data_IF_195447657438
#
_entry.id   IF_195447657438
#
_cell.length_a   1.000
_cell.length_b   1.000
_cell.length_c   1.000
_cell.angle_alpha   90.00
_cell.angle_beta   90.00
_cell.angle_gamma   90.00
#
_symmetry.space_group_name_H-M   'P 1'
#
loop_
_entity.id
_entity.type
_entity.pdbx_description
1 polymer ?
#
# COMPACT_ATOMS: atom_id res chain seq x y z
N UNK A 1 -21.45 33.85 -6.43
CA UNK A 1 -21.15 33.36 -5.66
C UNK A 1 -21.52 31.66 -5.50
N UNK A 2 -20.36 30.94 -5.80
CA UNK A 2 -20.28 29.45 -6.15
C UNK A 2 -21.17 29.09 -4.53
N UNK A 3 -21.93 27.70 -4.66
CA UNK A 3 -22.66 27.49 -3.56
C UNK A 3 -21.75 26.38 -2.88
N UNK A 4 -21.09 26.68 -1.88
CA UNK A 4 -20.22 25.78 -1.45
C UNK A 4 -20.99 24.39 -1.44
N UNK A 5 -20.31 23.76 -2.30
CA UNK A 5 -19.82 22.33 -2.15
C UNK A 5 -20.15 21.56 -0.70
N UNK A 6 -21.15 21.03 -0.76
CA UNK A 6 -21.53 20.09 0.77
C UNK A 6 -20.32 19.18 0.76
N UNK A 7 -19.90 19.27 2.11
CA UNK A 7 -18.59 18.60 2.66
C UNK A 7 -18.45 17.18 2.01
N UNK A 8 -17.55 16.85 1.85
CA UNK A 8 -18.00 14.77 1.42
C UNK A 8 -18.12 14.20 3.11
N UNK A 9 -18.39 14.77 3.88
CA UNK A 9 -18.82 14.53 5.86
C UNK A 9 -19.54 14.81 5.83
N UNK A 10 -20.44 15.82 5.07
CA UNK A 10 -21.89 16.34 5.60
C UNK A 10 -22.74 14.85 5.70
N UNK A 11 -23.06 15.12 6.69
CA UNK A 11 -24.34 13.84 8.04
C UNK A 11 -23.69 13.09 8.88
N UNK A 12 -22.24 13.41 8.98
CA UNK A 12 -21.79 12.79 10.06
C UNK A 12 -21.53 13.51 11.33
N UNK A 13 -21.91 13.36 12.56
CA UNK A 13 -21.91 13.19 13.96
C UNK A 13 -20.17 13.93 14.66
N UNK A 14 -19.64 13.85 13.62
CA UNK A 14 -18.04 14.58 14.52
C UNK A 14 -17.82 15.20 12.95
N UNK A 15 -17.53 16.31 13.57
CA UNK A 15 -16.52 17.47 12.96
C UNK A 15 -15.59 16.73 11.85
N UNK A 16 -15.44 17.63 10.18
CA UNK A 16 -14.89 16.86 9.26
C UNK A 16 -13.57 16.78 9.56
N UNK A 17 -12.81 17.59 9.94
CA UNK A 17 -11.55 18.09 10.96
C UNK A 17 -10.86 16.57 11.31
N UNK A 18 -12.31 16.09 12.33
CA UNK A 18 -11.61 15.03 13.26
C UNK A 18 -12.08 13.92 12.62
N UNK A 19 -13.08 13.44 11.49
CA UNK A 19 -12.77 12.54 10.58
C UNK A 19 -11.54 12.33 9.77
N UNK A 20 -11.67 13.72 9.30
CA UNK A 20 -10.19 13.76 8.73
C UNK A 20 -8.89 13.51 9.15
N UNK A 21 -8.64 14.10 10.00
CA UNK A 21 -7.46 13.25 10.84
C UNK A 21 -7.56 12.26 11.47
N UNK A 22 -8.58 11.61 11.69
CA UNK A 22 -8.82 10.07 12.09
C UNK A 22 -8.43 9.12 10.67
N UNK A 23 -8.32 9.29 9.99
CA UNK A 23 -8.38 8.43 8.24
C UNK A 23 -7.31 8.69 7.75
N UNK A 24 -6.59 10.22 8.02
CA UNK A 24 -5.12 10.18 7.74
C UNK A 24 -4.72 9.55 8.60
N UNK A 25 -4.37 9.73 9.96
CA UNK A 25 -3.52 8.76 10.76
C UNK A 25 -3.42 7.58 10.50
N UNK A 26 -4.53 6.80 10.00
CA UNK A 26 -4.72 4.90 9.69
C UNK A 26 -4.11 5.14 8.27
N UNK A 27 -3.98 6.16 7.67
CA UNK A 27 -3.86 5.28 6.36
C UNK A 27 -1.99 5.97 6.06
N UNK A 28 -1.93 7.31 6.74
CA UNK A 28 -0.20 7.45 6.47
C UNK A 28 0.21 6.88 7.75
N UNK A 29 0.31 6.54 8.71
CA UNK A 29 1.24 5.63 9.96
C UNK A 29 1.11 4.09 10.00
N UNK A 30 1.72 3.45 10.31
CA UNK A 30 1.48 2.18 10.84
C UNK A 30 0.39 1.54 12.25
N UNK A 31 -0.64 2.77 12.23
CA UNK A 31 -1.43 2.94 13.12
C UNK A 31 -2.59 1.71 13.05
N UNK A 32 -2.81 0.82 14.45
CA UNK A 32 -4.63 -0.04 14.35
C UNK A 32 -5.47 0.95 14.58
N UNK A 33 -6.75 0.85 14.16
CA UNK A 33 -7.67 1.41 14.39
C UNK A 33 -8.42 1.58 15.94
N UNK A 34 -7.58 0.56 16.74
CA UNK A 34 -7.55 0.96 18.27
C UNK A 34 -6.72 2.01 19.01
N UNK A 35 -5.30 2.11 18.25
CA UNK A 35 -4.51 2.96 18.17
C UNK A 35 -4.80 4.22 18.05
N UNK A 36 -5.72 4.72 16.69
CA UNK A 36 -6.47 6.13 16.65
C UNK A 36 -7.54 6.20 17.44
N UNK A 37 -7.99 5.10 17.72
CA UNK A 37 -9.34 5.70 18.74
C UNK A 37 -8.15 6.01 20.38
N UNK A 38 -7.26 5.71 20.71
CA UNK A 38 -6.55 6.09 21.87
C UNK A 38 -5.79 7.26 21.59
N UNK A 39 -5.21 7.45 20.30
CA UNK A 39 -4.85 8.85 19.90
C UNK A 39 -5.98 9.97 20.20
N UNK A 40 -6.97 9.58 19.49
CA UNK A 40 -8.41 10.77 19.85
C UNK A 40 -8.62 10.73 20.99
N UNK A 41 -8.69 9.77 21.81
CA UNK A 41 -9.61 9.31 23.24
C UNK A 41 -8.26 11.09 24.02
N UNK A 42 -6.74 10.52 23.78
CA UNK A 42 -5.55 11.56 24.36
C UNK A 42 -6.10 13.11 24.50
N UNK A 43 -7.00 13.31 22.99
CA UNK A 43 -7.61 14.71 22.81
C UNK A 43 -8.83 14.88 23.34
N UNK A 44 -9.50 14.42 24.39
CA UNK A 44 -10.83 14.55 24.48
C UNK A 44 -11.74 13.82 23.51
N UNK A 45 -11.60 13.44 22.32
CA UNK A 45 -12.41 13.18 21.35
C UNK A 45 -13.02 11.64 21.74
N UNK A 46 -14.16 11.15 21.96
CA UNK A 46 -14.12 9.87 22.00
C UNK A 46 -15.38 9.42 21.11
N UNK A 47 -14.40 8.51 20.15
CA UNK A 47 -14.44 7.48 19.39
C UNK A 47 -14.66 6.12 19.29
N UNK A 48 -15.08 5.09 18.89
CA UNK A 48 -14.87 3.58 19.20
C UNK A 48 -14.37 3.49 17.67
N UNK A 49 -13.13 2.43 17.99
CA UNK A 49 -12.68 1.61 17.02
C UNK A 49 -13.39 1.01 14.97
N UNK A 50 -14.48 0.73 15.99
CA UNK A 50 -15.44 0.60 14.56
C UNK A 50 -15.84 1.94 14.04
N UNK A 51 -16.17 2.98 14.62
CA UNK A 51 -16.63 4.38 13.79
C UNK A 51 -15.27 4.74 13.65
N UNK A 52 -14.01 4.33 13.67
CA UNK A 52 -12.64 4.79 12.65
C UNK A 52 -12.43 4.11 11.67
N UNK A 53 -13.26 2.72 11.66
CA UNK A 53 -13.01 1.91 10.39
C UNK A 53 -13.88 2.13 9.70
N UNK A 54 -15.32 2.13 10.07
CA UNK A 54 -16.31 2.93 8.81
C UNK A 54 -16.03 4.03 8.26
N UNK A 55 -14.93 5.34 9.29
CA UNK A 55 -14.73 6.21 8.03
C UNK A 55 -13.36 6.12 7.36
N UNK A 56 -12.69 5.30 7.73
CA UNK A 56 -11.57 4.47 7.14
C UNK A 56 -12.18 3.76 5.75
N UNK A 57 -13.01 2.73 5.65
CA UNK A 57 -13.74 2.44 5.01
C UNK A 57 -14.60 3.61 3.72
N UNK A 58 -15.17 4.13 4.03
CA UNK A 58 -15.97 5.37 3.74
C UNK A 58 -14.84 6.08 2.65
N UNK A 59 -14.02 7.05 3.53
CA UNK A 59 -13.27 8.09 3.04
C UNK A 59 -11.58 7.45 2.70
N UNK A 60 -11.35 6.35 3.32
CA UNK A 60 -9.85 6.46 3.27
C UNK A 60 -9.23 5.83 1.46
N UNK A 61 -9.89 5.60 0.34
CA UNK A 61 -9.73 5.86 -0.70
C UNK A 61 -9.40 7.21 -1.33
N UNK A 62 -10.03 7.84 -0.87
CA UNK A 62 -9.70 9.88 -1.48
C UNK A 62 -8.28 9.75 -0.59
N UNK A 63 -7.81 9.35 0.61
CA UNK A 63 -6.58 10.14 1.42
C UNK A 63 -5.61 9.20 1.16
N UNK A 64 -5.51 7.54 0.59
CA UNK A 64 -5.03 6.76 0.06
C UNK A 64 -4.30 7.44 -1.38
N UNK A 65 -5.44 7.58 -2.01
CA UNK A 65 -4.99 8.66 -3.68
C UNK A 65 -4.32 9.43 -3.25
N UNK A 66 -4.90 10.72 -2.34
CA UNK A 66 -4.06 11.96 -2.09
C UNK A 66 -2.61 11.64 -1.55
N UNK A 67 -2.64 11.08 -0.61
CA UNK A 67 -1.63 10.38 0.17
C UNK A 67 -0.05 9.86 -1.02
N UNK A 68 -0.97 8.92 -2.10
CA UNK A 68 -0.31 8.17 -3.10
C UNK A 68 0.79 9.47 -4.12
N UNK A 69 -0.59 10.17 -4.67
CA UNK A 69 -0.25 11.58 -5.47
C UNK A 69 0.52 12.60 -4.97
N UNK A 70 0.99 12.90 -3.56
CA UNK A 70 1.74 13.71 -3.00
C UNK A 70 3.10 12.61 -2.97
N UNK A 71 3.27 11.96 -2.75
CA UNK A 71 4.29 10.95 -2.13
C UNK A 71 5.12 11.19 -3.56
N UNK A 72 7.10 11.88 -3.03
CA UNK A 72 7.79 12.27 -3.99
C UNK A 72 8.47 10.99 -5.07
N UNK A 73 9.01 11.12 -5.94
CA UNK A 73 9.51 10.71 -6.72
C UNK A 73 9.76 9.22 -5.72
N UNK A 74 9.77 7.95 -5.71
CA UNK A 74 9.93 6.66 -5.30
C UNK A 74 11.12 6.44 -5.68
N UNK A 75 12.14 5.61 -4.77
CA UNK A 75 13.47 5.15 -4.92
C UNK A 75 13.59 4.15 -6.42
N UNK A 76 14.53 4.18 -7.19
CA UNK A 76 15.34 3.68 -8.68
C UNK A 76 16.12 2.43 -8.03
N UNK A 77 15.93 2.17 -6.51
CA UNK A 77 15.96 0.46 -6.62
C UNK A 77 15.16 -0.22 -6.02
N UNK A 78 14.81 -1.11 -6.41
CA UNK A 78 13.27 -2.14 -6.20
C UNK A 78 13.31 -3.21 -5.00
N UNK A 79 12.84 -3.69 -3.94
CA UNK A 79 12.62 -4.90 -3.75
C UNK A 79 11.35 -5.22 -3.44
N UNK A 80 11.20 -6.67 -4.33
CA UNK A 80 10.27 -7.47 -4.54
C UNK A 80 10.35 -8.54 -3.91
N UNK A 81 9.33 -8.60 -2.84
CA UNK A 81 9.22 -9.48 -2.16
C UNK A 81 7.73 -10.67 -2.16
N UNK A 82 8.03 -11.63 -1.81
CA UNK A 82 6.86 -12.66 -1.24
C UNK A 82 6.63 -13.01 -0.27
N UNK A 83 4.95 -13.01 0.63
CA UNK A 83 5.06 -13.33 2.16
C UNK A 83 3.79 -14.61 1.68
N UNK A 84 3.40 -15.18 2.66
CA UNK A 84 2.09 -16.06 2.92
C UNK A 84 1.27 -15.40 4.35
N UNK A 85 0.26 -14.72 4.37
CA UNK A 85 -0.33 -14.02 4.53
C UNK A 85 -1.83 -14.85 4.97
N UNK A 86 -2.68 -14.71 6.16
CA UNK A 86 -3.66 -14.87 6.38
C UNK A 86 -5.18 -14.17 6.71
N UNK A 87 -6.13 -14.36 5.58
CA UNK A 87 -7.05 -13.56 5.45
C UNK A 87 -8.19 -14.46 5.94
N UNK A 88 -9.09 -13.97 6.91
CA UNK A 88 -10.01 -14.93 7.20
C UNK A 88 -9.47 -16.33 7.81
N UNK A 89 -8.72 -16.70 8.18
CA UNK A 89 -8.48 -17.92 8.52
C UNK A 89 -8.27 -18.89 6.89
N UNK A 90 -7.63 -18.17 6.13
CA UNK A 90 -7.00 -18.90 4.66
C UNK A 90 -5.57 -18.18 4.18
N UNK A 91 -5.19 -18.76 3.66
CA UNK A 91 -3.65 -18.48 3.48
C UNK A 91 -3.71 -17.60 1.89
N UNK A 92 -2.87 -16.76 1.57
CA UNK A 92 -2.88 -15.93 0.49
C UNK A 92 -1.28 -15.74 0.49
N UNK A 93 -1.07 -15.05 -0.25
CA UNK A 93 0.67 -14.74 -0.91
C UNK A 93 0.24 -13.01 -1.29
N UNK A 94 0.86 -12.71 -0.49
CA UNK A 94 1.34 -11.60 -0.33
C UNK A 94 2.40 -11.10 -1.62
N UNK A 95 2.61 -10.39 -2.59
CA UNK A 95 3.39 -10.06 -3.70
C UNK A 95 3.64 -8.22 -3.36
N UNK A 96 4.70 -7.85 -2.95
CA UNK A 96 5.20 -7.10 -2.69
C UNK A 96 6.69 -6.07 -2.81
N UNK A 97 6.04 -4.90 -3.38
CA UNK A 97 7.40 -3.88 -3.67
C UNK A 97 7.78 -2.83 -2.63
N UNK A 98 8.77 -2.92 -2.57
CA UNK A 98 9.08 -1.41 -1.69
C UNK A 98 10.77 -0.76 -2.74
N UNK A 99 10.59 0.22 -2.11
CA UNK A 99 11.77 1.15 -2.91
C UNK A 99 13.01 0.99 -1.44
N UNK A 100 14.35 1.10 -1.69
CA UNK A 100 15.37 1.23 -1.10
C UNK A 100 14.94 1.94 0.20
N UNK A 101 14.16 3.23 0.61
CA UNK A 101 13.96 3.68 1.89
C UNK A 101 12.57 3.07 2.35
N UNK A 102 12.57 2.24 2.04
CA UNK A 102 11.11 1.53 2.59
C UNK A 102 9.45 1.53 2.72
N UNK A 103 9.94 3.15 1.20
CA UNK A 103 8.45 2.86 0.57
C UNK A 103 7.57 2.05 -0.17
N UNK A 104 6.59 1.92 0.25
CA UNK A 104 5.39 0.62 -0.77
C UNK A 104 5.62 1.32 -2.37
N UNK A 105 5.83 0.74 -3.08
CA UNK A 105 5.72 0.86 -4.37
C UNK A 105 4.56 0.31 -5.24
N UNK A 106 4.22 -0.84 -4.41
CA UNK A 106 2.81 -1.67 -5.17
C UNK A 106 2.27 -2.70 -4.27
N UNK A 107 1.16 -3.67 -4.02
CA UNK A 107 1.43 -4.85 -3.20
C UNK A 107 -0.18 -5.35 -4.13
N UNK A 108 0.07 -6.68 -3.99
CA UNK A 108 -0.88 -7.61 -4.89
C UNK A 108 -0.93 -8.48 -3.69
N UNK A 109 -2.01 -9.14 -3.45
CA UNK A 109 -2.79 -10.22 -3.16
C UNK A 109 -3.44 -11.17 -3.85
N UNK A 110 -3.10 -12.17 -3.77
CA UNK A 110 -3.63 -13.53 -4.35
C UNK A 110 -4.02 -14.48 -3.53
N UNK A 111 -4.66 -15.71 -4.00
CA UNK A 111 -5.18 -17.32 -3.33
C UNK A 111 -3.91 -18.36 -3.13
N UNK A 112 -3.52 -17.97 -4.72
CA UNK A 112 -2.35 -19.20 -4.55
C UNK A 112 -1.23 -18.08 -5.56
N UNK A 113 -0.03 -18.83 -5.35
CA UNK A 113 1.55 -18.41 -5.38
C UNK A 113 1.69 -18.67 -7.34
N UNK A 114 1.88 -18.19 -8.49
CA UNK A 114 1.47 -18.45 -9.66
C UNK A 114 2.59 -17.50 -10.76
N UNK A 115 3.45 -18.21 -11.54
CA UNK A 115 3.96 -17.18 -12.49
C UNK A 115 3.38 -15.68 -13.10
N UNK A 116 2.11 -16.13 -13.68
CA UNK A 116 1.07 -15.05 -13.96
C UNK A 116 0.73 -13.80 -12.68
N UNK A 117 0.43 -14.34 -11.44
CA UNK A 117 0.50 -13.17 -11.00
C UNK A 117 1.69 -12.42 -10.64
N UNK A 118 3.09 -12.83 -10.99
CA UNK A 118 4.27 -12.19 -10.69
C UNK A 118 4.34 -11.60 -11.75
N UNK A 119 4.06 -11.79 -12.93
CA UNK A 119 4.25 -11.08 -14.09
C UNK A 119 3.11 -9.99 -14.66
N UNK A 120 2.05 -10.12 -13.83
CA UNK A 120 0.76 -9.35 -13.88
C UNK A 120 1.45 -7.71 -12.41
N UNK A 121 1.93 -7.94 -11.35
CA UNK A 121 2.33 -7.57 -10.51
C UNK A 121 3.36 -6.56 -11.33
N UNK A 122 4.28 -7.48 -11.66
CA UNK A 122 5.73 -6.76 -12.74
C UNK A 122 5.54 -5.65 -13.40
N UNK A 123 4.10 -5.77 -14.49
CA UNK A 123 3.74 -5.09 -15.61
C UNK A 123 2.95 -3.90 -14.57
N UNK A 124 2.10 -4.27 -14.31
CA UNK A 124 1.60 -3.08 -12.82
C UNK A 124 2.34 -1.67 -12.59
N UNK A 125 3.39 -2.46 -12.09
CA UNK A 125 4.32 -1.84 -11.41
C UNK A 125 5.23 -1.02 -12.44
N UNK A 126 5.64 -0.99 -13.52
CA UNK A 126 6.44 -0.47 -14.42
C UNK A 126 5.77 0.33 -15.34
N UNK A 127 4.56 -0.21 -15.57
CA UNK A 127 3.83 0.68 -16.34
C UNK A 127 3.18 1.98 -15.35
N UNK A 128 2.96 1.83 -14.12
CA UNK A 128 2.26 2.92 -12.91
C UNK A 128 3.31 3.73 -12.56
N UNK A 129 4.46 3.77 -12.38
CA UNK A 129 5.47 4.43 -12.61
C UNK A 129 6.23 5.08 -13.47
N UNK A 130 5.78 4.63 -14.59
CA UNK A 130 6.55 5.56 -15.75
C UNK A 130 7.77 5.17 -15.86
N UNK A 131 8.64 4.76 -15.38
CA UNK A 131 10.00 4.66 -15.26
C UNK A 131 11.09 2.88 -15.06
N UNK A 132 11.71 2.90 -15.32
CA UNK A 132 12.51 1.52 -15.00
C UNK A 132 12.70 1.72 -13.66
N UNK A 133 13.43 0.76 -12.68
CA UNK A 133 14.06 0.89 -11.82
C UNK A 133 15.68 0.81 -12.60
N UNK A 134 16.74 1.38 -12.05
CA UNK A 134 18.16 0.59 -11.83
C UNK A 134 18.04 -0.44 -11.53
N UNK A 135 18.03 -1.13 -10.16
CA UNK A 135 18.35 -2.06 -9.78
C UNK A 135 16.78 -2.71 -9.48
N UNK A 136 17.01 -4.33 -9.63
CA UNK A 136 15.68 -4.88 -9.23
C UNK A 136 16.00 -5.79 -8.31
N UNK A 137 15.70 -6.31 -6.69
CA UNK A 137 15.96 -7.03 -6.28
C UNK A 137 15.09 -7.77 -5.92
N UNK A 138 15.16 -9.15 -6.26
CA UNK A 138 13.95 -9.77 -5.72
C UNK A 138 14.28 -11.40 -4.87
N UNK A 139 13.78 -11.59 -4.10
CA UNK A 139 14.44 -13.20 -3.30
C UNK A 139 14.28 -14.35 -4.47
N UNK A 140 15.01 -15.15 -4.06
CA UNK A 140 15.68 -16.24 -4.75
C UNK A 140 14.61 -17.03 -5.05
N UNK A 141 13.51 -16.89 -5.50
CA UNK A 141 11.96 -17.68 -5.24
C UNK A 141 11.55 -17.85 -7.31
N UNK A 142 11.23 -19.05 -7.60
CA UNK A 142 11.31 -19.41 -8.92
C UNK A 142 10.46 -18.87 -9.45
N UNK A 143 9.52 -17.86 -9.17
CA UNK A 143 7.67 -17.27 -9.70
C UNK A 143 8.71 -15.81 -10.08
N UNK A 144 9.68 -15.10 -9.81
CA UNK A 144 10.37 -14.22 -10.29
C UNK A 144 10.92 -14.27 -11.03
N UNK A 145 12.32 -15.46 -11.12
CA UNK A 145 12.91 -15.79 -11.91
C UNK A 145 12.06 -16.38 -13.67
N UNK A 146 11.04 -16.62 -13.28
CA UNK A 146 10.11 -16.91 -14.60
C UNK A 146 9.55 -15.58 -14.98
N UNK A 147 8.75 -14.95 -15.04
CA UNK A 147 8.30 -13.70 -14.53
C UNK A 147 9.17 -12.93 -15.59
N UNK A 148 10.69 -12.81 -15.00
CA UNK A 148 11.43 -11.89 -15.71
C UNK A 148 11.86 -12.07 -17.11
N UNK A 149 12.06 -13.60 -16.82
CA UNK A 149 12.28 -14.20 -18.51
C UNK A 149 11.48 -13.90 -19.52
N UNK A 150 10.03 -14.07 -19.43
CA UNK A 150 9.23 -13.69 -19.70
C UNK A 150 8.62 -12.06 -20.24
N UNK A 151 9.20 -11.42 -19.38
CA UNK A 151 9.30 -9.70 -19.38
C UNK A 151 10.12 -8.91 -19.97
N UNK A 152 11.06 -9.52 -20.92
CA UNK A 152 12.41 -9.75 -21.06
C UNK A 152 13.02 -8.24 -20.52
N UNK A 153 13.40 -8.28 -19.17
CA UNK A 153 13.76 -7.31 -18.52
C UNK A 153 15.01 -7.08 -18.59
N UNK A 154 15.74 -6.83 -19.60
CA UNK A 154 17.71 -6.75 -19.84
C UNK A 154 17.85 -5.07 -19.38
N UNK A 155 16.82 -4.30 -19.02
CA UNK A 155 17.43 -2.98 -19.14
C UNK A 155 17.62 -2.96 -17.51
N UNK A 156 17.39 -3.56 -16.26
CA UNK A 156 17.62 -3.62 -15.15
C UNK A 156 18.44 -4.84 -14.21
N UNK A 157 19.83 -3.65 -13.51
CA UNK A 157 20.57 -4.52 -12.66
C UNK A 157 19.55 -6.06 -11.79
N UNK A 158 19.58 -7.47 -12.30
CA UNK A 158 18.83 -7.94 -11.53
C UNK A 158 19.26 -8.85 -10.27
N UNK A 159 19.68 -8.58 -9.32
CA UNK A 159 20.07 -9.30 -8.13
C UNK A 159 18.64 -10.83 -7.43
N UNK A 160 19.74 -11.54 -7.55
CA UNK A 160 18.96 -12.75 -6.61
C UNK A 160 19.49 -12.54 -5.05
N UNK A 161 18.86 -12.51 -3.77
CA UNK A 161 19.65 -12.74 -2.88
C UNK A 161 18.92 -13.07 -1.85
N UNK A 162 19.26 -13.89 -0.75
CA UNK A 162 18.57 -14.81 -0.08
C UNK A 162 18.60 -14.10 1.50
N UNK A 163 17.84 -13.44 1.96
CA UNK A 163 17.77 -12.65 3.28
C UNK A 163 18.21 -11.06 3.24
N UNK A 164 18.13 -10.50 2.07
CA UNK A 164 17.82 -9.02 2.61
C UNK A 164 16.27 -8.27 2.26
N UNK A 165 15.39 -8.73 3.08
CA UNK A 165 14.16 -8.92 3.12
C UNK A 165 13.55 -8.41 4.08
N UNK A 166 13.97 -8.84 5.50
CA UNK A 166 14.11 -8.50 6.95
C UNK A 166 14.96 -7.55 7.22
#
# INVERSE_FOLDING_TARGET
MTAPHASVYHGHRFPAEIIAEAVWLYFRFPLSFRMVEDMLAYRGIIVTHKTVREWAEKFGRDHANTNRRRTPRLGDKWHLAEAVITIKGKHHILWRAVDQHGFVLDVLVQKRRNTKAAKRFMRKLLSGHGYSPRVMVTDKLSSYGAGKRELGLTVCDHRQHKGLNN
#
